data_IF_628137652636
#
_entry.id   IF_628137652636
#
_cell.length_a   1.000
_cell.length_b   1.000
_cell.length_c   1.000
_cell.angle_alpha   90.00
_cell.angle_beta   90.00
_cell.angle_gamma   90.00
#
_symmetry.space_group_name_H-M   'P 1'
#
loop_
_entity.id
_entity.type
_entity.pdbx_description
1 polymer ?
#
# COMPACT_ATOMS: atom_id res chain seq x y z
N UNK A 1 -103.58 9.16 -27.64
CA UNK A 1 -102.78 8.85 -28.58
C UNK A 1 -101.74 8.09 -28.35
N UNK A 2 -101.21 7.04 -28.94
CA UNK A 2 -99.78 6.08 -29.28
C UNK A 2 -98.69 6.58 -29.26
N UNK A 3 -97.60 6.08 -28.29
CA UNK A 3 -96.33 5.80 -28.74
C UNK A 3 -95.45 5.51 -27.55
N UNK A 4 -95.29 4.27 -27.04
CA UNK A 4 -94.47 3.06 -27.14
C UNK A 4 -92.84 3.49 -27.98
N UNK A 5 -91.79 2.86 -27.44
CA UNK A 5 -90.40 2.94 -27.97
C UNK A 5 -89.25 3.36 -26.76
N UNK A 6 -88.85 2.86 -25.94
CA UNK A 6 -87.55 1.73 -26.85
C UNK A 6 -86.38 2.29 -25.53
N UNK A 7 -85.96 0.54 -25.66
CA UNK A 7 -84.83 0.11 -24.58
C UNK A 7 -83.39 0.50 -25.90
N UNK A 8 -82.00 0.70 -24.61
CA UNK A 8 -80.59 0.53 -25.09
C UNK A 8 -79.85 1.64 -25.47
N UNK A 9 -79.01 1.28 -25.10
CA UNK A 9 -77.33 0.82 -25.64
C UNK A 9 -76.62 2.22 -25.67
N UNK A 10 -75.43 2.42 -24.44
CA UNK A 10 -74.00 2.30 -24.20
C UNK A 10 -73.22 2.74 -25.84
N UNK A 11 -72.95 3.98 -25.92
CA UNK A 11 -71.04 3.95 -26.01
C UNK A 11 -70.22 5.23 -26.27
N UNK A 12 -70.10 5.89 -25.00
CA UNK A 12 -69.24 6.98 -24.87
C UNK A 12 -68.59 6.48 -24.64
N UNK A 13 -67.22 7.05 -26.10
CA UNK A 13 -66.01 6.45 -26.06
C UNK A 13 -65.01 7.59 -25.59
N UNK A 14 -64.99 7.67 -24.16
CA UNK A 14 -63.53 8.69 -23.43
C UNK A 14 -62.53 7.32 -23.26
N UNK A 15 -61.36 7.97 -24.15
CA UNK A 15 -60.43 7.61 -23.98
C UNK A 15 -59.35 8.02 -22.76
N UNK A 16 -59.25 6.98 -22.05
CA UNK A 16 -58.18 7.43 -20.94
C UNK A 16 -56.73 6.48 -21.36
N UNK A 17 -56.17 6.90 -22.12
CA UNK A 17 -54.62 6.56 -22.24
C UNK A 17 -53.70 6.68 -20.22
N UNK A 18 -53.61 5.77 -20.15
CA UNK A 18 -52.79 5.48 -19.17
C UNK A 18 -51.35 5.68 -18.88
N UNK A 19 -50.71 6.69 -18.95
CA UNK A 19 -49.13 7.26 -18.72
C UNK A 19 -48.82 6.66 -17.17
N UNK A 20 -48.44 4.93 -17.55
CA UNK A 20 -47.89 3.75 -16.45
C UNK A 20 -46.50 4.16 -16.84
N UNK A 21 -46.12 5.42 -16.61
CA UNK A 21 -44.72 5.83 -15.88
C UNK A 21 -44.35 4.83 -15.04
N UNK A 22 -44.18 4.20 -14.60
CA UNK A 22 -43.30 3.47 -13.80
C UNK A 22 -41.70 3.67 -13.72
N UNK A 23 -41.49 4.40 -12.66
CA UNK A 23 -39.97 4.97 -12.49
C UNK A 23 -39.42 3.66 -12.04
N UNK A 24 -38.74 2.55 -13.49
CA UNK A 24 -37.86 1.56 -12.95
C UNK A 24 -36.69 2.07 -12.15
N UNK A 25 -36.67 1.07 -11.21
CA UNK A 25 -35.51 1.18 -10.32
C UNK A 25 -34.62 0.71 -11.28
N UNK A 26 -33.65 1.58 -11.80
CA UNK A 26 -32.42 1.70 -12.54
C UNK A 26 -31.16 1.06 -11.67
N UNK A 27 -30.80 0.00 -11.84
CA UNK A 27 -30.31 -0.67 -10.86
C UNK A 27 -29.03 -0.49 -11.35
N UNK A 28 -28.38 0.66 -10.60
CA UNK A 28 -27.25 1.00 -10.77
C UNK A 28 -25.91 0.29 -10.15
N UNK A 29 -25.52 -0.28 -11.01
CA UNK A 29 -24.42 -1.92 -10.66
C UNK A 29 -23.18 -0.70 -9.90
N UNK A 30 -23.02 -0.76 -8.65
CA UNK A 30 -21.97 -0.28 -7.86
C UNK A 30 -20.91 -1.55 -7.87
N UNK A 31 -19.35 -0.53 -9.09
CA UNK A 31 -18.51 -1.84 -8.94
C UNK A 31 -17.72 -1.30 -7.92
N UNK A 32 -17.42 -2.37 -6.87
CA UNK A 32 -16.50 -1.98 -5.42
C UNK A 32 -15.05 -2.57 -6.51
N UNK A 33 -14.31 -1.62 -6.64
CA UNK A 33 -12.84 -2.75 -7.31
C UNK A 33 -12.13 -2.38 -5.97
N UNK A 34 -11.33 -3.30 -5.36
CA UNK A 34 -10.19 -3.74 -4.69
C UNK A 34 -9.02 -3.01 -5.43
N UNK A 35 -8.58 -2.16 -5.80
CA UNK A 35 -7.43 -1.36 -6.15
C UNK A 35 -6.09 -1.93 -5.43
N UNK A 36 -5.32 -2.72 -5.74
CA UNK A 36 -4.35 -3.34 -4.29
C UNK A 36 -3.13 -3.03 -5.06
N UNK A 37 -2.50 -1.68 -4.93
CA UNK A 37 -1.05 -1.04 -5.01
C UNK A 37 -0.29 -2.57 -4.62
N UNK A 38 0.27 -4.23 -5.10
CA UNK A 38 0.34 -4.84 -4.22
C UNK A 38 2.11 -4.39 -4.85
N UNK A 39 2.75 -4.24 -3.59
CA UNK A 39 4.18 -4.02 -3.25
C UNK A 39 4.76 -5.14 -2.65
N UNK A 40 5.86 -5.81 -3.49
CA UNK A 40 7.11 -6.70 -2.52
C UNK A 40 7.26 -6.16 -0.90
N UNK A 41 7.26 -6.04 0.34
CA UNK A 41 6.61 -5.77 1.58
C UNK A 41 8.31 -6.14 1.89
N UNK A 42 8.30 -7.33 1.73
CA UNK A 42 9.64 -7.79 2.43
C UNK A 42 10.86 -8.05 0.97
N UNK A 43 11.93 -7.54 0.95
CA UNK A 43 12.73 -6.99 0.22
C UNK A 43 14.11 -7.42 0.58
N UNK A 44 15.14 -8.03 -0.02
CA UNK A 44 15.97 -8.41 0.37
C UNK A 44 16.91 -7.68 -0.88
N UNK A 45 18.43 -7.94 -0.55
CA UNK A 45 18.91 -7.70 -1.51
C UNK A 45 21.08 -7.15 -1.02
N UNK A 46 21.88 -7.05 -1.81
CA UNK A 46 23.16 -6.30 -1.68
C UNK A 46 23.40 -5.38 -2.12
N UNK A 47 24.06 -4.64 -1.17
CA UNK A 47 24.88 -3.20 -1.56
C UNK A 47 26.42 -3.47 -1.80
N UNK A 48 26.87 -2.83 -2.14
CA UNK A 48 28.05 -2.63 -3.03
C UNK A 48 28.62 -1.11 -3.70
N UNK A 49 30.05 -1.35 -3.09
CA UNK A 49 31.18 -0.08 -4.08
C UNK A 49 31.01 -0.41 -5.53
N UNK A 50 32.04 0.28 -6.18
CA UNK A 50 32.07 1.05 -7.40
C UNK A 50 33.47 -0.07 -7.80
N UNK A 51 34.22 -0.56 -6.62
CA UNK A 51 35.41 -1.02 -7.41
C UNK A 51 35.22 -2.54 -7.76
N UNK A 52 36.46 -3.21 -8.06
CA UNK A 52 36.72 -4.60 -8.31
C UNK A 52 37.87 -4.59 -7.19
N UNK A 53 37.75 -5.63 -6.43
CA UNK A 53 35.98 -5.99 -5.47
C UNK A 53 35.56 -4.54 -5.23
N UNK A 54 34.09 -4.41 -4.78
CA UNK A 54 33.05 -4.06 -4.74
C UNK A 54 33.20 -3.30 -3.36
N UNK A 55 34.13 -2.64 -2.82
CA UNK A 55 34.51 -2.13 -1.73
C UNK A 55 34.17 -0.76 -1.51
N UNK A 56 33.21 -0.52 -0.35
CA UNK A 56 33.11 0.89 0.39
C UNK A 56 34.42 1.35 0.81
N UNK A 57 35.22 2.51 -0.08
CA UNK A 57 36.41 3.00 0.83
C UNK A 57 35.60 4.02 1.75
N UNK A 58 36.88 5.01 2.70
CA UNK A 58 36.87 5.57 3.33
C UNK A 58 36.27 6.92 2.51
N UNK A 59 35.32 7.94 2.82
CA UNK A 59 34.94 8.87 1.97
C UNK A 59 33.72 8.64 1.12
N UNK A 60 33.71 6.91 0.69
CA UNK A 60 32.46 7.02 -0.15
C UNK A 60 31.46 6.67 0.17
N UNK A 61 30.16 6.70 -0.27
CA UNK A 61 28.69 6.03 0.45
C UNK A 61 27.54 5.41 -0.60
N UNK A 62 26.97 4.44 -0.04
CA UNK A 62 25.81 3.92 -0.79
C UNK A 62 24.14 3.89 -0.23
N UNK A 63 23.70 4.08 -1.74
CA UNK A 63 22.13 4.48 -1.05
C UNK A 63 21.79 3.59 -1.72
N UNK A 64 20.46 2.88 -0.96
CA UNK A 64 19.32 2.28 -1.62
C UNK A 64 18.24 2.66 -1.12
N UNK A 65 16.98 2.34 -2.44
CA UNK A 65 15.59 2.55 -1.99
C UNK A 65 14.98 1.33 -1.77
N UNK A 66 14.27 1.16 -0.63
CA UNK A 66 13.29 -0.44 -0.10
C UNK A 66 11.93 0.11 -0.07
N UNK A 67 11.00 -0.40 0.05
CA UNK A 67 9.43 -0.66 0.29
C UNK A 67 9.52 -1.11 1.37
N UNK A 68 8.72 -0.63 2.49
CA UNK A 68 8.33 -1.05 3.77
C UNK A 68 6.88 -1.31 3.95
N UNK A 69 6.26 -1.98 5.11
CA UNK A 69 5.06 -1.49 5.16
C UNK A 69 5.32 -1.74 7.34
N UNK A 70 4.11 -0.81 8.17
CA UNK A 70 4.61 -1.08 9.49
C UNK A 70 4.95 -2.05 10.15
N UNK A 71 5.17 -2.39 11.08
CA UNK A 71 6.01 -3.10 11.94
C UNK A 71 7.36 -3.85 11.13
N UNK A 72 7.38 -3.84 10.10
CA UNK A 72 8.96 -3.87 9.67
C UNK A 72 9.94 -3.70 9.68
N UNK A 73 11.26 -3.89 10.03
CA UNK A 73 12.85 -3.78 10.47
C UNK A 73 13.72 -3.67 9.19
N UNK A 74 14.70 -2.73 9.17
CA UNK A 74 15.25 -3.20 8.56
C UNK A 74 16.60 -3.75 9.02
N UNK A 75 17.45 -4.51 8.61
CA UNK A 75 18.41 -5.34 9.32
C UNK A 75 19.72 -5.62 7.91
N UNK A 76 21.02 -5.31 8.15
CA UNK A 76 21.80 -5.70 7.03
C UNK A 76 23.32 -5.90 7.70
N UNK A 77 24.17 -6.80 6.93
CA UNK A 77 25.52 -6.86 7.57
C UNK A 77 26.33 -6.53 6.48
N UNK A 78 27.77 -6.29 6.87
CA UNK A 78 28.86 -5.71 5.71
C UNK A 78 30.55 -5.92 6.82
N UNK A 79 30.98 -6.86 6.29
CA UNK A 79 32.37 -6.61 6.31
C UNK A 79 32.76 -5.99 6.72
N UNK A 80 33.92 -5.79 7.60
CA UNK A 80 34.61 -4.92 7.48
C UNK A 80 36.31 -5.44 6.64
N UNK A 81 36.21 -4.58 5.10
CA UNK A 81 37.28 -5.01 4.29
C UNK A 81 38.51 -5.92 4.56
N UNK A 82 39.11 -4.94 5.79
CA UNK A 82 41.04 -5.68 6.21
C UNK A 82 40.91 -6.58 7.00
N UNK A 83 39.55 -7.05 7.77
CA UNK A 83 39.35 -8.42 8.84
C UNK A 83 38.44 -9.20 8.17
N UNK A 84 39.12 -10.58 8.74
CA UNK A 84 38.27 -11.81 7.80
C UNK A 84 37.05 -12.14 9.11
N UNK A 85 36.92 -11.75 10.05
CA UNK A 85 35.70 -11.91 10.69
C UNK A 85 35.14 -10.19 11.51
N UNK A 86 35.17 -8.99 11.10
CA UNK A 86 34.59 -8.26 11.55
C UNK A 86 33.41 -7.89 10.67
N UNK A 87 31.95 -7.50 11.41
CA UNK A 87 31.05 -7.14 10.76
C UNK A 87 30.67 -5.98 11.20
N UNK A 88 29.72 -5.03 10.45
CA UNK A 88 29.34 -4.27 10.91
C UNK A 88 27.58 -4.58 10.61
N UNK A 89 26.95 -4.57 12.08
CA UNK A 89 25.10 -5.01 11.58
C UNK A 89 24.37 -3.87 12.57
N UNK A 90 23.11 -3.55 11.84
CA UNK A 90 22.29 -3.14 13.66
C UNK A 90 22.14 -3.77 14.40
N UNK A 91 21.42 -3.81 15.53
CA UNK A 91 21.70 -4.49 17.22
C UNK A 91 20.30 -5.41 16.31
N UNK A 92 19.64 -6.16 16.97
CA UNK A 92 18.92 -7.29 17.13
C UNK A 92 17.23 -6.47 18.09
N UNK A 93 16.37 -6.21 17.66
CA UNK A 93 16.15 -7.17 16.02
C UNK A 93 16.23 -6.48 14.70
N UNK A 94 17.07 -5.32 14.88
CA UNK A 94 17.27 -4.45 13.48
C UNK A 94 16.17 -2.84 13.83
N UNK A 95 16.39 -1.88 12.24
CA UNK A 95 16.29 -0.42 12.84
C UNK A 95 14.64 -0.64 12.59
N UNK A 96 14.21 -0.08 13.46
CA UNK A 96 12.50 0.38 13.43
C UNK A 96 12.84 1.35 12.33
N UNK A 97 11.63 1.10 11.15
CA UNK A 97 10.93 2.29 10.19
C UNK A 97 9.67 2.71 10.64
N UNK A 98 9.04 2.66 11.64
CA UNK A 98 7.66 2.94 11.99
C UNK A 98 7.55 3.43 13.40
N UNK A 99 7.24 4.32 13.98
CA UNK A 99 6.63 4.90 14.97
C UNK A 99 5.26 3.62 15.53
N UNK A 100 5.58 3.61 16.83
CA UNK A 100 4.22 2.74 17.29
C UNK A 100 3.02 3.11 16.84
N UNK A 101 2.83 4.50 16.31
CA UNK A 101 1.50 4.85 15.66
C UNK A 101 1.19 4.92 14.56
N UNK A 102 2.51 3.92 13.62
CA UNK A 102 2.40 3.86 12.37
C UNK A 102 3.00 4.88 11.32
N UNK A 103 3.90 6.36 11.76
CA UNK A 103 4.10 7.51 11.24
C UNK A 103 5.95 6.86 11.08
N UNK A 104 5.96 7.13 9.80
CA UNK A 104 6.86 6.95 8.97
C UNK A 104 8.28 7.13 9.64
N UNK A 105 9.41 7.25 10.11
CA UNK A 105 10.44 7.40 10.55
C UNK A 105 11.51 8.34 9.63
N UNK A 106 11.75 9.52 9.54
CA UNK A 106 12.84 10.01 8.97
C UNK A 106 14.49 10.49 9.67
N UNK A 107 15.19 9.87 9.84
CA UNK A 107 16.24 9.97 11.18
C UNK A 107 17.45 9.30 9.88
N UNK A 108 18.48 9.97 10.83
CA UNK A 108 19.68 9.47 10.44
C UNK A 108 20.79 8.51 11.76
N UNK A 109 20.54 7.43 11.01
CA UNK A 109 21.51 6.72 12.01
C UNK A 109 23.12 6.54 12.07
N UNK A 110 23.27 6.82 13.29
CA UNK A 110 24.84 7.08 13.37
C UNK A 110 25.22 5.56 15.00
N UNK A 111 26.18 5.51 14.40
CA UNK A 111 27.09 4.31 15.02
C UNK A 111 27.07 4.65 16.53
N UNK A 112 25.98 4.19 17.75
CA UNK A 112 26.15 4.22 18.79
C UNK A 112 27.86 4.12 19.58
N UNK A 113 28.23 5.05 19.53
CA UNK A 113 29.45 5.77 20.53
C UNK A 113 29.92 4.88 22.02
N UNK A 114 29.91 3.33 21.95
CA UNK A 114 30.17 3.31 23.33
C UNK A 114 31.53 3.78 23.68
N UNK A 115 31.72 4.65 24.18
CA UNK A 115 32.72 5.33 25.23
C UNK A 115 33.08 3.64 26.36
N UNK A 116 33.95 3.31 26.07
CA UNK A 116 34.38 2.15 26.70
C UNK A 116 34.51 0.62 26.53
N UNK A 117 35.42 0.10 25.80
CA UNK A 117 35.68 -1.21 25.70
C UNK A 117 36.62 -1.56 24.30
N UNK A 118 37.95 -1.59 24.67
CA UNK A 118 39.10 -2.13 23.56
C UNK A 118 38.80 -3.32 23.24
N UNK A 119 38.47 -3.90 22.24
CA UNK A 119 38.87 -5.16 21.29
C UNK A 119 40.15 -5.42 21.51
N UNK A 120 40.77 -6.65 21.99
CA UNK A 120 42.25 -6.95 21.99
C UNK A 120 42.18 -7.16 20.55
N UNK A 121 44.06 -7.17 19.97
CA UNK A 121 44.04 -7.62 18.88
C UNK A 121 44.25 -8.84 18.27
#
# INVERSE_FOLDING_TARGET
MKTLLGLSLTALVLGACTEDHDPQPAAKTLTIENVLDSKPLVQSGTFKGTGTPPVILPGQSVSFSFSAAKNQRLTFATMYGWSNDLFFAPANPGIKLYEDNGTPITATFRRKSNSGTTAPA
#
